data_IF_854483587592
#
_entry.id   IF_854483587592
#
_cell.length_a   1.000
_cell.length_b   1.000
_cell.length_c   1.000
_cell.angle_alpha   90.00
_cell.angle_beta   90.00
_cell.angle_gamma   90.00
#
_symmetry.space_group_name_H-M   'P 1'
#
loop_
_entity.id
_entity.type
_entity.pdbx_description
1 polymer ?
#
# COMPACT_ATOMS: atom_id res chain seq x y z
N UNK A 1 9.71 4.69 19.52
CA UNK A 1 9.55 5.70 20.41
C UNK A 1 8.20 6.00 20.73
N UNK A 2 7.73 6.39 21.90
CA UNK A 2 6.90 6.45 22.73
C UNK A 2 6.19 7.96 22.56
N UNK A 3 4.64 7.75 22.32
CA UNK A 3 3.53 8.91 21.98
C UNK A 3 4.14 9.83 23.22
N UNK A 4 4.16 10.80 22.98
CA UNK A 4 4.03 12.00 23.75
C UNK A 4 2.60 11.81 24.56
N UNK A 5 2.51 12.30 26.37
CA UNK A 5 1.45 11.92 26.85
C UNK A 5 -0.01 12.83 26.58
N UNK A 6 -0.06 13.73 25.71
CA UNK A 6 -1.12 14.38 25.39
C UNK A 6 -1.89 14.07 24.25
N UNK A 7 -1.04 13.09 22.95
CA UNK A 7 -1.46 12.33 22.02
C UNK A 7 -2.01 10.87 22.92
N UNK A 8 -1.24 10.73 24.13
CA UNK A 8 -1.72 9.28 24.40
C UNK A 8 -3.60 9.56 24.94
N UNK A 9 -3.48 10.56 25.46
CA UNK A 9 -4.61 10.79 25.95
C UNK A 9 -5.79 11.54 24.78
N UNK A 10 -5.42 11.66 23.60
CA UNK A 10 -6.28 12.17 23.00
C UNK A 10 -6.92 10.53 21.91
N UNK A 11 -5.74 9.84 21.65
CA UNK A 11 -6.15 8.69 21.35
C UNK A 11 -6.86 8.22 21.77
N UNK A 12 -6.93 8.04 23.24
CA UNK A 12 -7.89 7.58 24.25
C UNK A 12 -8.64 8.07 23.86
N UNK A 13 -9.46 9.29 23.90
CA UNK A 13 -10.69 9.95 24.05
C UNK A 13 -11.20 9.34 22.92
N UNK A 14 -10.68 9.97 21.43
CA UNK A 14 -10.92 9.45 20.59
C UNK A 14 -11.35 8.46 19.40
N UNK A 15 -10.53 7.58 19.91
CA UNK A 15 -10.43 6.39 19.38
C UNK A 15 -10.24 5.11 20.20
N UNK A 16 -10.14 5.15 21.03
CA UNK A 16 -10.12 3.61 21.98
C UNK A 16 -11.10 3.54 22.62
N UNK A 17 -11.87 5.26 23.39
CA UNK A 17 -13.19 5.02 23.80
C UNK A 17 -13.91 4.42 23.29
N UNK A 18 -14.91 3.34 23.82
CA UNK A 18 -15.93 2.39 22.92
C UNK A 18 -17.30 3.35 22.80
N UNK A 19 -17.24 4.77 23.52
CA UNK A 19 -18.61 5.22 23.36
C UNK A 19 -18.22 6.50 21.99
N UNK A 20 -16.57 6.69 21.81
CA UNK A 20 -16.34 7.13 20.68
C UNK A 20 -17.26 7.64 19.25
N UNK A 21 -16.84 8.44 18.78
CA UNK A 21 -17.70 8.18 16.94
C UNK A 21 -17.39 7.77 16.36
N UNK A 22 -15.81 7.59 16.19
CA UNK A 22 -15.06 6.31 15.94
C UNK A 22 -15.42 4.94 15.70
N UNK A 23 -15.57 4.70 16.76
CA UNK A 23 -15.77 3.18 17.41
C UNK A 23 -17.23 3.02 17.44
N UNK A 24 -18.51 3.82 17.59
CA UNK A 24 -19.88 3.97 16.58
C UNK A 24 -19.86 3.71 15.77
N UNK A 25 -18.85 4.37 14.42
CA UNK A 25 -18.99 3.70 13.26
C UNK A 25 -18.84 2.32 12.75
N UNK A 26 -17.40 2.41 13.74
CA UNK A 26 -16.99 1.00 13.23
C UNK A 26 -18.28 -0.26 13.41
N UNK A 27 -18.00 0.28 15.01
CA UNK A 27 -19.35 -0.85 15.17
C UNK A 27 -20.83 -1.29 14.78
N UNK A 28 -21.02 0.39 13.95
CA UNK A 28 -22.20 0.12 12.99
C UNK A 28 -21.96 -0.46 11.80
N UNK A 29 -20.81 -0.42 10.95
CA UNK A 29 -20.18 -1.51 9.72
C UNK A 29 -20.29 -2.77 10.16
N UNK A 30 -19.50 -2.99 11.44
CA UNK A 30 -19.53 -4.33 11.59
C UNK A 30 -21.20 -5.05 11.87
N UNK A 31 -21.99 -4.32 12.25
CA UNK A 31 -23.10 -4.52 12.20
C UNK A 31 -23.88 -5.21 11.12
N UNK A 32 -23.43 -4.13 10.07
CA UNK A 32 -24.18 -4.45 9.18
C UNK A 32 -23.64 -5.23 7.78
N UNK A 33 -22.02 -5.41 7.85
CA UNK A 33 -21.09 -6.15 7.14
C UNK A 33 -21.82 -7.40 7.69
N UNK A 34 -21.91 -7.93 9.24
CA UNK A 34 -21.70 -8.81 9.64
C UNK A 34 -20.34 -10.02 9.89
N UNK A 35 -19.35 -9.10 9.67
CA UNK A 35 -17.50 -9.89 9.37
C UNK A 35 -17.11 -8.98 10.50
N UNK A 36 -15.91 -9.00 10.97
CA UNK A 36 -14.91 -8.68 11.83
C UNK A 36 -14.63 -7.37 11.15
N UNK A 37 -14.16 -6.11 11.43
CA UNK A 37 -13.59 -4.36 11.26
C UNK A 37 -12.76 -4.84 11.73
N UNK A 38 -11.01 -4.88 11.43
CA UNK A 38 -9.83 -4.28 12.05
C UNK A 38 -9.21 -3.17 11.38
N UNK A 39 -9.20 -2.26 12.17
CA UNK A 39 -8.02 -0.85 12.10
C UNK A 39 -7.54 -0.63 13.05
N UNK A 40 -6.04 -0.51 13.13
CA UNK A 40 -5.46 0.06 14.39
C UNK A 40 -4.40 0.77 13.45
N UNK A 41 -4.48 1.91 13.74
CA UNK A 41 -3.72 3.37 13.00
C UNK A 41 -2.12 3.46 14.09
N UNK A 42 -1.11 3.45 12.64
CA UNK A 42 0.38 3.45 13.48
C UNK A 42 0.51 4.37 13.98
N UNK A 43 -0.11 5.04 15.53
CA UNK A 43 -0.20 6.71 15.51
C UNK A 43 1.82 6.97 16.06
N UNK A 44 1.93 6.48 16.43
CA UNK A 44 3.79 7.07 16.19
C UNK A 44 4.06 7.68 15.03
N UNK A 45 3.99 6.80 13.97
CA UNK A 45 4.29 7.04 12.83
C UNK A 45 3.51 8.07 12.11
N UNK A 46 2.19 8.19 12.08
CA UNK A 46 1.32 9.26 11.66
C UNK A 46 1.43 10.83 12.63
N UNK A 47 1.72 10.59 13.82
CA UNK A 47 2.02 11.81 14.33
C UNK A 47 3.34 12.10 14.28
N UNK A 48 4.36 11.35 14.14
CA UNK A 48 5.75 11.94 13.65
C UNK A 48 6.27 12.52 12.15
N UNK A 49 5.17 11.95 11.46
CA UNK A 49 4.48 12.70 9.77
C UNK A 49 3.98 13.99 9.56
N UNK A 50 2.55 13.99 10.11
CA UNK A 50 2.20 15.11 10.42
C UNK A 50 2.04 16.46 11.25
N UNK A 51 3.42 16.38 11.82
CA UNK A 51 3.60 17.03 13.34
C UNK A 51 3.74 18.51 12.44
N UNK A 52 4.60 18.14 11.22
CA UNK A 52 5.19 19.35 10.54
C UNK A 52 3.70 20.59 10.07
N UNK A 53 2.51 19.40 9.85
CA UNK A 53 1.06 20.33 9.50
C UNK A 53 0.29 20.58 10.38
N UNK A 54 0.54 19.83 11.59
CA UNK A 54 -0.30 20.17 12.80
C UNK A 54 0.54 20.80 14.44
N UNK A 55 0.03 22.13 14.54
CA UNK A 55 1.16 22.38 15.94
C UNK A 55 0.55 21.89 17.07
N UNK A 56 -0.85 21.52 17.00
CA UNK A 56 -1.46 20.60 18.36
C UNK A 56 -1.63 19.08 17.83
N UNK A 57 -1.09 18.32 19.21
CA UNK A 57 -1.17 16.89 18.83
C UNK A 57 -2.58 16.67 19.03
N UNK A 58 -3.19 17.19 19.74
CA UNK A 58 -4.61 16.82 19.50
C UNK A 58 -5.42 16.63 18.76
N UNK A 59 -5.50 17.95 17.56
CA UNK A 59 -5.82 18.28 17.02
C UNK A 59 -5.67 17.34 15.61
N UNK A 60 -4.21 17.12 15.61
CA UNK A 60 -3.92 15.84 14.93
C UNK A 60 -4.73 14.62 14.40
N UNK A 61 -4.65 14.13 15.87
CA UNK A 61 -5.65 12.69 16.24
C UNK A 61 -7.20 13.01 16.05
N UNK A 62 -7.70 13.84 16.84
CA UNK A 62 -8.96 14.14 16.52
C UNK A 62 -9.39 14.28 14.97
N UNK A 63 -8.31 14.91 13.78
CA UNK A 63 -8.58 15.17 12.42
C UNK A 63 -8.68 13.65 11.62
N UNK A 64 -7.67 12.94 12.25
CA UNK A 64 -7.15 11.48 11.56
C UNK A 64 -8.02 10.85 12.16
N UNK A 65 -8.80 10.84 13.32
CA UNK A 65 -10.02 9.68 14.26
C UNK A 65 -10.87 10.12 13.26
N UNK A 66 -11.56 11.69 12.53
CA UNK A 66 -12.17 11.91 11.78
C UNK A 66 -12.28 11.57 10.43
N UNK A 67 -11.39 11.53 9.60
CA UNK A 67 -11.32 11.09 8.48
C UNK A 67 -11.81 9.54 8.54
N UNK A 68 -10.75 8.61 9.69
CA UNK A 68 -11.64 7.05 9.71
C UNK A 68 -12.72 7.14 9.80
N UNK A 69 -13.44 7.95 10.89
CA UNK A 69 -15.11 7.70 11.18
C UNK A 69 -16.10 8.08 9.82
N UNK A 70 -15.53 8.89 9.17
CA UNK A 70 -16.11 9.60 7.60
C UNK A 70 -15.81 8.36 6.91
N UNK A 71 -14.91 7.75 6.87
CA UNK A 71 -14.58 6.43 5.46
C UNK A 71 -15.70 5.52 6.35
N UNK A 72 -15.91 5.18 7.56
CA UNK A 72 -16.36 4.22 7.60
C UNK A 72 -18.36 4.51 7.78
N UNK A 73 -18.32 5.85 8.04
CA UNK A 73 -19.90 5.74 7.81
C UNK A 73 -20.24 5.77 6.04
N UNK A 74 -19.60 6.19 5.29
CA UNK A 74 -19.57 6.06 3.38
C UNK A 74 -19.57 4.85 3.55
N UNK A 75 -18.77 4.02 4.11
CA UNK A 75 -19.00 2.57 3.62
C UNK A 75 -20.26 1.65 4.70
N UNK A 76 -20.58 2.22 5.15
CA UNK A 76 -21.81 1.53 5.88
C UNK A 76 -22.79 2.01 5.17
N UNK A 77 -23.10 3.26 4.68
CA UNK A 77 -24.28 3.83 3.63
C UNK A 77 -24.21 3.10 2.49
N UNK A 78 -22.60 2.98 1.95
CA UNK A 78 -23.26 2.15 0.45
C UNK A 78 -23.11 0.39 0.81
N UNK A 79 -23.06 0.16 2.04
CA UNK A 79 -23.56 -1.62 2.50
C UNK A 79 -25.10 -1.67 2.49
N UNK A 80 -26.03 -0.55 2.82
CA UNK A 80 -27.10 -0.36 3.78
C UNK A 80 -28.03 -0.06 2.31
N UNK A 81 -27.31 0.54 0.64
CA UNK A 81 -28.11 1.10 0.12
C UNK A 81 -28.20 -0.32 -1.32
N UNK A 82 -29.44 -0.87 -1.28
CA UNK A 82 -30.16 -1.54 -1.71
C UNK A 82 -29.46 -1.49 -3.51
N UNK A 83 -28.91 -0.11 -4.11
CA UNK A 83 -29.10 -0.13 -5.63
C UNK A 83 -27.96 -0.47 -5.67
N UNK A 84 -26.86 -1.06 -4.37
CA UNK A 84 -25.74 -1.20 -4.62
C UNK A 84 -25.42 -2.90 -4.02
N UNK A 85 -26.07 -3.67 -4.62
CA UNK A 85 -26.06 -5.17 -3.75
C UNK A 85 -25.19 -5.69 -4.57
N UNK A 86 -24.99 -5.82 -5.84
CA UNK A 86 -23.67 -6.47 -6.50
C UNK A 86 -22.43 -5.79 -6.29
N UNK A 87 -22.27 -4.44 -5.51
CA UNK A 87 -20.87 -4.12 -5.38
C UNK A 87 -20.46 -4.53 -3.84
N UNK A 88 -21.47 -4.79 -3.13
CA UNK A 88 -21.92 -5.31 -1.53
C UNK A 88 -21.17 -7.11 -1.92
N UNK A 89 -21.63 -7.63 -2.60
CA UNK A 89 -21.58 -9.20 -2.91
C UNK A 89 -20.11 -9.18 -3.62
N UNK A 90 -19.42 -8.61 -4.34
CA UNK A 90 -17.93 -8.48 -4.77
C UNK A 90 -17.27 -8.40 -3.56
N UNK A 91 -17.75 -7.29 -2.70
CA UNK A 91 -16.51 -6.82 -1.60
C UNK A 91 -16.99 -7.70 -0.97
N UNK A 92 -17.62 -8.59 -0.52
CA UNK A 92 -18.16 -10.14 0.90
C UNK A 92 -16.81 -11.09 -0.01
N UNK A 93 -17.29 -11.10 -1.21
CA UNK A 93 -16.54 -12.03 -2.11
C UNK A 93 -15.10 -12.14 -1.95
N UNK A 94 -15.10 -10.94 -2.22
CA UNK A 94 -13.13 -10.55 -2.00
C UNK A 94 -12.58 -10.77 -0.47
N UNK A 95 -13.60 -10.13 0.26
CA UNK A 95 -13.05 -10.24 2.32
C UNK A 95 -12.85 -12.11 1.83
N UNK A 96 -14.39 -12.91 1.62
CA UNK A 96 -14.11 -14.37 2.24
C UNK A 96 -13.37 -14.90 1.77
N UNK A 97 -12.66 -14.45 0.36
CA UNK A 97 -11.48 -15.27 -0.73
C UNK A 97 -10.10 -14.93 -0.42
N UNK A 98 -9.81 -13.55 0.51
CA UNK A 98 -8.61 -12.86 0.36
C UNK A 98 -8.58 -13.12 2.41
N UNK A 99 -9.57 -12.72 2.93
CA UNK A 99 -8.95 -12.41 4.17
C UNK A 99 -10.75 -13.16 5.27
N UNK A 100 -10.63 -13.17 6.59
CA UNK A 100 -11.61 -13.22 7.14
C UNK A 100 -12.62 -12.59 8.43
N UNK A 101 -11.89 -10.98 7.53
CA UNK A 101 -12.37 -9.92 8.50
C UNK A 101 -12.26 -8.79 7.66
N UNK A 102 -12.95 -7.66 7.54
CA UNK A 102 -12.76 -6.54 7.10
C UNK A 102 -11.05 -5.23 7.19
N UNK A 103 -10.13 -5.41 6.67
CA UNK A 103 -8.96 -4.38 7.12
C UNK A 103 -9.15 -3.70 6.67
N UNK A 104 -8.78 -2.38 6.86
CA UNK A 104 -8.67 -1.08 6.80
C UNK A 104 -7.11 -0.92 7.59
N UNK A 105 -6.16 -0.24 6.13
CA UNK A 105 -4.72 0.04 6.50
C UNK A 105 -4.76 1.78 6.30
N UNK A 106 -4.16 2.32 6.82
CA UNK A 106 -4.14 3.58 7.10
C UNK A 106 -2.95 3.91 7.25
N UNK A 107 -2.52 4.53 6.20
CA UNK A 107 -1.62 5.65 5.62
C UNK A 107 -1.33 7.28 4.87
N UNK A 108 -0.22 7.48 4.73
CA UNK A 108 -0.46 8.98 4.63
C UNK A 108 0.10 9.16 2.85
N UNK A 109 -0.60 9.80 2.32
CA UNK A 109 -0.82 10.41 0.86
C UNK A 109 1.13 10.90 0.53
N UNK A 110 1.04 10.42 -0.43
CA UNK A 110 1.98 11.29 -1.51
C UNK A 110 1.53 12.72 -1.78
N UNK A 111 0.67 12.65 -2.05
CA UNK A 111 -0.54 13.73 -2.75
C UNK A 111 -0.82 14.73 -1.83
N UNK A 112 -1.64 15.52 -2.12
CA UNK A 112 -2.33 16.80 -1.66
C UNK A 112 -4.21 16.21 -1.32
N UNK A 113 -4.23 15.06 -1.41
CA UNK A 113 -5.78 14.41 -1.59
C UNK A 113 -5.49 13.41 -0.15
N UNK A 114 -7.19 13.42 0.11
CA UNK A 114 -7.04 11.93 0.65
C UNK A 114 -7.51 10.86 -0.57
N UNK A 115 -7.57 9.62 -0.52
CA UNK A 115 -8.10 8.68 -1.06
C UNK A 115 -7.94 7.20 -0.51
N UNK A 116 -9.33 6.52 -1.10
CA UNK A 116 -9.15 5.20 -0.67
C UNK A 116 -9.53 4.28 -1.95
N UNK A 117 -8.28 2.68 -1.43
CA UNK A 117 -8.68 1.52 -2.52
C UNK A 117 -8.35 0.60 -2.22
N UNK A 118 -8.95 -0.61 -2.70
CA UNK A 118 -9.13 -1.58 -2.18
C UNK A 118 -7.26 -2.35 -3.00
N UNK A 119 -6.45 -3.44 -2.12
CA UNK A 119 -5.29 -3.85 -2.28
C UNK A 119 -6.02 -5.32 -2.01
N UNK A 120 -5.31 -6.01 -2.83
CA UNK A 120 -4.98 -7.38 -2.82
C UNK A 120 -3.93 -8.38 -2.07
N UNK A 121 -2.72 -6.93 -2.38
CA UNK A 121 -1.44 -7.64 -1.60
C UNK A 121 -1.56 -6.71 0.01
N UNK A 122 -2.81 -6.46 0.44
CA UNK A 122 -2.48 -5.74 1.63
C UNK A 122 -4.32 -6.67 2.32
N UNK A 123 -4.51 -7.34 1.47
CA UNK A 123 -5.48 -8.02 2.28
C UNK A 123 -6.60 -7.17 2.50
N UNK A 124 -7.08 -5.67 1.92
CA UNK A 124 -8.19 -4.66 2.67
C UNK A 124 -7.55 -3.54 1.81
N UNK A 125 -8.63 -3.16 2.87
CA UNK A 125 -9.01 -1.02 1.91
C UNK A 125 -7.34 -0.36 1.97
N UNK A 126 -6.65 0.38 1.69
CA UNK A 126 -5.74 1.37 2.01
C UNK A 126 -6.62 2.64 1.84
N UNK A 127 -6.65 3.50 3.08
CA UNK A 127 -7.02 4.85 3.39
C UNK A 127 -5.44 6.16 3.10
N UNK A 128 -5.53 6.82 2.29
CA UNK A 128 -4.39 7.16 2.30
C UNK A 128 -4.93 8.79 2.62
N UNK A 129 -4.47 9.31 3.67
CA UNK A 129 -4.58 11.01 4.26
C UNK A 129 -3.55 12.07 3.99
N UNK A 130 -4.35 13.00 3.58
CA UNK A 130 -3.52 13.66 3.27
C UNK A 130 -2.49 14.32 3.83
N UNK A 131 -1.41 14.86 3.54
CA UNK A 131 -0.12 15.37 4.34
C UNK A 131 0.28 17.44 4.01
N UNK A 132 -0.26 17.80 3.56
CA UNK A 132 -0.38 19.31 2.78
C UNK A 132 -0.80 20.38 3.63
N UNK A 133 -1.79 20.22 4.21
CA UNK A 133 -3.14 20.88 4.84
C UNK A 133 -3.95 20.72 5.56
N UNK A 134 -4.62 21.38 6.71
CA UNK A 134 -5.40 20.84 7.30
C UNK A 134 -6.84 20.84 6.72
N UNK A 135 -7.80 19.94 6.33
CA UNK A 135 -8.75 19.92 6.09
C UNK A 135 -9.75 18.99 6.57
N UNK A 136 -11.27 19.86 6.15
CA UNK A 136 -12.44 18.87 7.53
C UNK A 136 -12.61 17.51 6.24
N UNK A 137 -12.92 16.87 6.96
CA UNK A 137 -12.58 15.13 6.91
C UNK A 137 -14.25 15.20 5.51
N UNK A 138 -15.27 15.62 6.33
CA UNK A 138 -16.45 15.68 5.45
C UNK A 138 -16.64 16.05 4.15
N UNK A 139 -15.78 17.12 3.76
CA UNK A 139 -15.72 17.62 2.20
C UNK A 139 -15.35 16.05 1.34
N UNK A 140 -14.31 14.70 1.95
CA UNK A 140 -14.02 13.84 1.23
C UNK A 140 -15.28 12.47 1.69
N UNK A 141 -16.78 12.54 1.60
CA UNK A 141 -17.20 11.52 1.76
C UNK A 141 -17.94 10.93 0.26
N UNK A 142 -18.09 12.33 -0.41
CA UNK A 142 -17.89 12.32 -1.90
C UNK A 142 -17.15 11.36 -2.48
N UNK A 143 -16.04 11.69 -2.44
CA UNK A 143 -15.04 11.32 -3.58
C UNK A 143 -13.94 9.56 -2.32
N UNK A 144 -14.73 9.69 -1.51
CA UNK A 144 -14.58 8.00 -0.87
C UNK A 144 -15.30 7.33 -1.47
N UNK A 145 -16.87 7.90 -1.23
CA UNK A 145 -17.85 7.31 -1.69
C UNK A 145 -17.68 6.14 -3.28
N UNK A 146 -17.10 7.56 -4.04
CA UNK A 146 -16.62 7.19 -5.62
C UNK A 146 -15.76 6.06 -5.32
N UNK A 147 -14.87 6.56 -5.06
CA UNK A 147 -13.40 5.76 -4.94
C UNK A 147 -13.93 3.98 -4.30
N UNK A 148 -14.71 4.24 -3.37
CA UNK A 148 -15.19 2.97 -3.00
C UNK A 148 -15.68 1.86 -3.79
N UNK A 149 -16.68 2.71 -4.73
CA UNK A 149 -17.70 1.85 -5.91
C UNK A 149 -16.69 1.52 -7.12
N UNK A 150 -15.27 2.45 -7.42
CA UNK A 150 -14.29 2.21 -8.45
C UNK A 150 -13.43 0.87 -8.08
N UNK A 151 -13.73 0.74 -6.69
CA UNK A 151 -12.15 -0.15 -6.29
C UNK A 151 -11.88 -1.43 -6.57
N UNK A 152 -12.80 -1.77 -7.47
CA UNK A 152 -12.99 -3.41 -8.11
C UNK A 152 -12.84 -2.84 -9.29
N UNK A 153 -13.16 -1.78 -10.30
CA UNK A 153 -12.65 -1.60 -11.59
C UNK A 153 -11.56 -2.05 -12.07
N UNK A 154 -11.10 -2.35 -13.17
CA UNK A 154 -10.00 -2.64 -13.91
C UNK A 154 -9.44 -0.70 -14.25
N UNK A 155 -8.36 -0.80 -13.26
CA UNK A 155 -7.82 0.78 -12.85
C UNK A 155 -7.60 1.47 -14.34
N UNK A 156 -8.94 2.23 -15.05
CA UNK A 156 -8.55 3.16 -16.45
C UNK A 156 -6.93 4.12 -15.91
N UNK A 157 -6.29 4.41 -17.38
CA UNK A 157 -5.26 5.16 -17.12
C UNK A 157 -6.23 6.44 -16.52
N UNK A 158 -6.24 7.05 -15.90
CA UNK A 158 -6.50 8.31 -15.50
C UNK A 158 -6.12 9.26 -16.33
N UNK A 159 -7.40 10.16 -17.06
CA UNK A 159 -7.56 11.05 -17.91
C UNK A 159 -7.13 12.33 -16.73
N UNK A 160 -6.57 13.68 -16.80
CA UNK A 160 -6.52 14.66 -16.09
C UNK A 160 -7.95 15.08 -16.64
N UNK A 161 -8.98 15.53 -15.94
CA UNK A 161 -10.35 16.34 -16.50
C UNK A 161 -9.84 17.64 -15.84
N UNK A 162 -9.88 18.74 -17.09
CA UNK A 162 -9.62 20.38 -16.25
C UNK A 162 -10.78 20.41 -15.24
N UNK A 163 -10.28 21.04 -14.67
CA UNK A 163 -10.87 21.92 -13.30
C UNK A 163 -11.86 23.12 -13.93
N UNK A 164 -13.07 23.31 -14.01
CA UNK A 164 -13.75 24.67 -14.17
C UNK A 164 -13.41 25.08 -12.92
N UNK A 165 -12.98 26.62 -13.33
CA UNK A 165 -13.24 27.56 -12.37
C UNK A 165 -13.83 28.55 -13.08
N UNK A 166 -15.22 28.53 -12.24
CA UNK A 166 -16.49 29.27 -12.38
C UNK A 166 -15.96 30.81 -12.13
N UNK A 167 -15.55 31.89 -12.56
CA UNK A 167 -15.74 33.20 -12.19
C UNK A 167 -15.54 34.12 -13.71
N UNK A 168 -16.84 34.15 -14.24
CA UNK A 168 -17.55 35.19 -15.56
C UNK A 168 -16.25 37.04 -15.31
N UNK A 169 -15.98 37.43 -15.97
CA UNK A 169 -16.47 38.62 -16.63
C UNK A 169 -15.51 38.93 -18.14
N UNK A 170 -16.35 39.11 -18.61
CA UNK A 170 -16.01 39.65 -20.87
C UNK A 170 -15.05 40.87 -20.38
N UNK A 171 -14.50 40.75 -21.05
CA UNK A 171 -14.24 41.93 -21.67
C UNK A 171 -12.80 42.13 -22.66
N UNK A 172 -13.15 42.40 -23.85
CA UNK A 172 -11.90 43.06 -24.75
C UNK A 172 -10.56 42.20 -25.48
N UNK A 173 -10.83 42.00 -26.81
CA UNK A 173 -9.98 41.90 -27.64
C UNK A 173 -8.93 43.10 -27.59
N UNK A 174 -7.70 42.92 -27.82
CA UNK A 174 -6.75 43.96 -28.94
C UNK A 174 -5.13 42.60 -28.75
N UNK A 175 -5.07 42.35 -30.06
CA UNK A 175 -3.28 41.93 -30.62
C UNK A 175 -2.68 42.83 -30.26
N UNK A 176 -1.34 42.04 -29.40
CA UNK A 176 0.03 42.82 -30.23
C UNK A 176 0.91 41.72 -29.70
N UNK A 177 1.59 41.22 -31.09
CA UNK A 177 2.78 40.09 -31.16
C UNK A 177 3.77 40.88 -30.68
N UNK A 178 4.49 40.55 -29.66
CA UNK A 178 5.96 40.48 -29.32
C UNK A 178 6.75 38.87 -28.91
N UNK A 179 7.50 39.00 -29.34
CA UNK A 179 8.55 37.98 -29.53
C UNK A 179 8.94 36.92 -28.82
N UNK A 180 9.57 35.50 -29.28
CA UNK A 180 9.36 34.46 -28.42
C UNK A 180 11.40 34.91 -27.06
N UNK A 181 10.76 34.35 -26.25
CA UNK A 181 11.82 35.07 -24.74
C UNK A 181 12.04 32.94 -24.74
N UNK A 182 12.94 32.83 -24.84
CA UNK A 182 13.46 31.35 -24.70
C UNK A 182 13.49 30.82 -23.15
N UNK A 183 13.01 29.74 -22.87
CA UNK A 183 13.13 29.48 -21.30
C UNK A 183 14.61 28.49 -21.51
N UNK A 184 15.05 29.08 -20.67
CA UNK A 184 16.61 28.66 -20.28
C UNK A 184 16.56 26.68 -20.04
N UNK A 185 17.61 26.38 -21.05
CA UNK A 185 18.11 25.04 -20.61
C UNK A 185 18.06 24.56 -19.53
N UNK A 186 17.38 23.48 -18.60
CA UNK A 186 17.14 22.93 -17.91
C UNK A 186 18.55 21.98 -17.77
N UNK A 187 19.72 22.40 -16.93
CA UNK A 187 21.06 21.59 -16.68
C UNK A 187 20.23 20.19 -16.67
N UNK A 188 20.96 19.15 -17.24
CA UNK A 188 20.60 17.43 -17.09
C UNK A 188 21.76 17.55 -16.20
N UNK A 189 21.61 17.90 -15.19
CA UNK A 189 22.71 16.75 -13.91
C UNK A 189 23.10 15.60 -14.44
N UNK A 190 23.99 15.29 -15.19
CA UNK A 190 24.39 14.01 -15.01
C UNK A 190 24.78 12.80 -13.77
N UNK A 191 23.83 12.27 -13.71
CA UNK A 191 24.14 11.54 -12.09
C UNK A 191 25.26 10.82 -12.33
N UNK A 192 25.67 11.65 -11.18
CA UNK A 192 27.47 11.13 -10.77
C UNK A 192 27.23 10.94 -8.91
N UNK A 193 27.50 10.09 -8.82
CA UNK A 193 27.20 9.36 -7.28
C UNK A 193 27.86 10.18 -6.26
N UNK A 194 27.19 11.04 -5.71
CA UNK A 194 27.54 11.87 -4.72
C UNK A 194 28.48 10.87 -3.14
N UNK A 195 29.66 11.22 -3.02
CA UNK A 195 30.53 10.76 -2.27
C UNK A 195 29.63 11.74 -1.02
N UNK A 196 28.89 11.06 -0.02
CA UNK A 196 28.18 11.31 1.34
C UNK A 196 29.83 11.71 2.35
N UNK A 197 30.34 12.56 1.82
CA UNK A 197 31.31 12.86 3.05
C UNK A 197 30.42 13.60 4.27
N UNK A 198 29.25 13.91 4.37
CA UNK A 198 28.59 13.76 5.76
C UNK A 198 27.30 13.33 6.27
N UNK A 199 27.34 13.05 7.42
CA UNK A 199 26.34 11.90 7.90
C UNK A 199 25.28 12.96 7.61
N UNK A 200 23.75 12.20 6.83
CA UNK A 200 22.39 13.46 6.41
C UNK A 200 21.90 13.01 8.08
N UNK A 201 20.99 14.34 7.55
CA UNK A 201 20.00 14.70 9.20
C UNK A 201 18.90 13.80 9.04
N UNK A 202 18.79 13.43 10.18
CA UNK A 202 17.75 12.26 10.30
C UNK A 202 16.23 12.88 9.50
N UNK A 203 15.94 14.27 10.07
CA UNK A 203 14.79 14.98 9.71
C UNK A 203 14.47 15.15 8.29
N UNK A 204 15.14 15.34 7.39
CA UNK A 204 15.93 15.33 6.12
C UNK A 204 15.58 13.86 5.23
N UNK A 205 15.87 12.69 5.61
CA UNK A 205 16.17 11.73 5.03
C UNK A 205 14.48 11.31 4.54
N UNK A 206 14.72 10.29 3.10
CA UNK A 206 13.65 9.80 2.92
C UNK A 206 12.64 8.96 3.57
N UNK A 207 11.20 8.64 4.07
CA UNK A 207 10.40 7.82 4.70
C UNK A 207 11.09 6.66 4.04
N UNK A 208 11.24 5.38 5.19
CA UNK A 208 11.47 4.29 4.75
C UNK A 208 10.92 3.79 3.61
N UNK A 209 9.81 3.52 3.30
CA UNK A 209 8.86 3.17 2.13
C UNK A 209 9.32 3.86 0.86
N UNK A 210 9.99 4.35 0.92
CA UNK A 210 10.30 5.38 -0.42
C UNK A 210 12.11 5.26 -0.35
N UNK A 211 12.73 4.65 0.45
CA UNK A 211 13.95 4.33 0.24
C UNK A 211 14.24 3.01 -0.58
N UNK A 212 13.19 1.91 -0.29
CA UNK A 212 13.65 0.77 -0.72
C UNK A 212 12.33 0.82 -2.63
N UNK A 213 11.73 1.93 -2.55
CA UNK A 213 11.52 1.89 -4.33
C UNK A 213 12.19 2.36 -5.42
N UNK A 214 13.23 2.97 -5.13
CA UNK A 214 14.44 3.35 -6.11
C UNK A 214 15.89 2.23 -5.79
N UNK A 215 15.72 2.22 -7.01
CA UNK A 215 17.65 1.37 -7.43
C UNK A 215 18.33 2.10 -6.32
N UNK A 216 19.63 0.72 -5.23
CA UNK A 216 19.41 -0.20 -6.26
C UNK A 216 18.22 -1.58 -5.62
N UNK A 217 17.36 -1.89 -6.34
CA UNK A 217 16.69 -2.98 -5.80
C UNK A 217 17.52 -4.50 -5.19
N UNK A 218 17.03 -4.64 -4.03
CA UNK A 218 17.29 -5.39 -2.92
C UNK A 218 16.71 -6.79 -3.40
N UNK A 219 16.97 -8.40 -3.33
CA UNK A 219 16.10 -9.59 -3.49
C UNK A 219 17.12 -10.26 -2.81
N UNK A 220 16.33 -11.08 -1.54
CA UNK A 220 17.06 -12.05 -0.83
C UNK A 220 16.25 -13.11 -1.33
N UNK A 221 16.49 -14.54 -1.31
CA UNK A 221 16.05 -16.15 -1.42
C UNK A 221 16.38 -16.57 -0.62
N UNK A 222 15.52 -16.90 0.64
CA UNK A 222 15.99 -18.12 1.95
C UNK A 222 15.19 -19.38 1.38
N UNK A 223 16.32 -20.46 1.31
CA UNK A 223 15.83 -21.63 1.72
C UNK A 223 15.68 -22.24 2.95
N UNK A 224 14.26 -22.51 3.63
CA UNK A 224 14.28 -23.39 4.50
C UNK A 224 13.87 -24.63 4.89
N UNK A 225 15.00 -25.09 4.39
CA UNK A 225 14.93 -26.89 4.08
C UNK A 225 14.63 -27.66 2.86
N UNK A 226 13.75 -28.31 2.65
CA UNK A 226 13.50 -28.90 1.40
C UNK A 226 11.81 -28.46 0.72
N UNK A 227 11.34 -27.67 1.73
CA UNK A 227 9.55 -27.37 1.49
C UNK A 227 9.32 -26.12 1.82
N UNK A 228 9.92 -24.99 2.19
CA UNK A 228 9.80 -23.62 2.09
C UNK A 228 10.85 -22.95 1.61
N UNK A 229 10.27 -22.02 0.95
CA UNK A 229 11.65 -20.57 0.21
C UNK A 229 10.93 -19.49 0.44
N UNK A 230 11.59 -18.25 1.15
CA UNK A 230 11.00 -17.09 1.07
C UNK A 230 12.17 -16.06 0.43
N UNK A 231 11.13 -15.24 0.04
CA UNK A 231 11.51 -14.53 -0.74
C UNK A 231 11.39 -13.20 -0.38
N UNK A 232 12.16 -12.29 -0.03
CA UNK A 232 12.15 -11.10 0.15
C UNK A 232 12.47 -9.77 -0.54
N UNK A 233 11.84 -8.77 -1.45
CA UNK A 233 12.31 -8.01 -1.92
C UNK A 233 11.66 -6.60 -1.53
N UNK A 234 12.71 -5.81 -2.31
CA UNK A 234 12.40 -4.08 -1.78
C UNK A 234 11.54 -3.50 -2.96
N UNK A 235 11.27 -3.83 -4.45
CA UNK A 235 10.36 -3.88 -4.93
C UNK A 235 9.10 -4.88 -5.23
N UNK A 236 8.05 -4.57 -4.86
CA UNK A 236 7.14 -5.10 -4.71
C UNK A 236 6.39 -5.48 -6.02
N UNK A 237 6.78 -5.24 -7.30
CA UNK A 237 6.30 -5.51 -8.69
C UNK A 237 6.89 -6.72 -8.75
N UNK A 238 7.89 -7.21 -8.36
CA UNK A 238 8.91 -8.14 -8.74
C UNK A 238 8.34 -9.53 -8.21
N UNK A 239 7.85 -9.14 -7.07
CA UNK A 239 7.26 -10.79 -6.20
C UNK A 239 5.78 -10.76 -6.51
N UNK A 240 5.22 -9.56 -7.33
CA UNK A 240 3.65 -9.66 -7.94
C UNK A 240 3.90 -10.80 -9.33
N UNK A 241 4.71 -10.28 -9.98
CA UNK A 241 5.11 -10.96 -11.15
C UNK A 241 5.33 -12.54 -10.94
N UNK A 242 6.33 -12.74 -9.75
CA UNK A 242 6.99 -13.94 -9.42
C UNK A 242 5.77 -14.66 -8.96
N UNK A 243 4.75 -14.46 -7.88
CA UNK A 243 3.66 -14.91 -7.89
C UNK A 243 2.67 -15.32 -8.75
N UNK A 244 2.19 -14.87 -9.49
CA UNK A 244 1.60 -14.61 -10.72
C UNK A 244 1.85 -15.65 -11.83
N UNK A 245 3.19 -15.72 -11.69
CA UNK A 245 4.11 -16.61 -12.73
C UNK A 245 4.19 -18.34 -11.93
N UNK A 246 4.52 -17.93 -10.60
CA UNK A 246 4.66 -19.36 -9.86
C UNK A 246 3.16 -19.91 -9.92
N UNK A 247 2.58 -19.27 -9.37
CA UNK A 247 0.74 -19.96 -8.76
C UNK A 247 -0.10 -20.47 -10.61
N UNK A 248 0.87 -19.83 -11.78
CA UNK A 248 -0.24 -20.54 -13.35
C UNK A 248 0.81 -21.61 -13.89
N UNK A 249 1.91 -21.74 -13.04
CA UNK A 249 3.10 -23.24 -13.71
C UNK A 249 2.61 -24.03 -12.02
N UNK A 250 2.19 -23.51 -11.09
CA UNK A 250 1.95 -24.52 -10.13
C UNK A 250 0.96 -25.39 -10.26
N UNK A 251 1.36 -27.10 -10.10
CA UNK A 251 0.46 -28.03 -10.43
C UNK A 251 -0.01 -28.43 -9.19
N UNK A 252 -1.28 -28.84 -9.35
CA UNK A 252 -2.17 -29.50 -8.46
C UNK A 252 -1.45 -31.00 -8.04
N UNK A 253 -2.14 -31.08 -6.77
CA UNK A 253 -1.68 -32.29 -5.54
C UNK A 253 -2.70 -33.50 -5.74
N UNK A 254 -2.35 -34.05 -6.35
CA UNK A 254 -2.78 -35.00 -7.10
C UNK A 254 -3.36 -36.73 -5.57
N UNK A 255 -2.64 -36.26 -4.69
CA UNK A 255 -2.63 -36.88 -3.38
C UNK A 255 -3.87 -36.95 -2.19
N UNK A 256 -4.13 -35.90 -2.72
CA UNK A 256 -5.33 -34.72 -2.15
C UNK A 256 -7.11 -34.66 -2.73
N UNK A 257 -8.32 -35.56 -2.33
CA UNK A 257 -9.41 -35.96 -2.96
C UNK A 257 -9.41 -34.47 -3.22
N UNK A 258 -9.05 -33.30 -2.71
CA UNK A 258 -9.54 -31.80 -2.60
C UNK A 258 -8.08 -31.43 -3.66
N UNK A 259 -7.80 -31.96 -4.56
CA UNK A 259 -6.87 -31.41 -5.66
C UNK A 259 -6.56 -29.86 -5.05
N UNK A 260 -5.89 -29.44 -3.63
CA UNK A 260 -5.41 -28.30 -3.74
C UNK A 260 -3.75 -28.23 -4.66
N UNK A 261 -3.52 -27.11 -5.06
CA UNK A 261 -2.00 -26.50 -5.33
C UNK A 261 -1.13 -27.50 -4.61
N UNK A 262 0.26 -27.90 -5.14
CA UNK A 262 1.26 -28.87 -5.19
C UNK A 262 2.33 -27.44 -3.64
N UNK A 263 2.23 -26.69 -4.08
CA UNK A 263 3.07 -25.72 -3.75
C UNK A 263 2.23 -24.12 -2.96
N UNK A 264 1.87 -24.18 -1.85
CA UNK A 264 0.98 -22.99 -1.27
C UNK A 264 1.82 -21.82 -1.90
N UNK A 265 1.20 -20.62 -2.40
CA UNK A 265 2.16 -19.51 -2.53
C UNK A 265 1.37 -18.30 -2.41
N UNK A 266 2.17 -17.76 -1.34
CA UNK A 266 1.96 -16.35 -0.03
C UNK A 266 2.45 -15.44 -0.37
N UNK A 267 1.98 -14.23 -0.95
CA UNK A 267 2.18 -12.71 -0.61
C UNK A 267 2.12 -12.01 0.10
N UNK A 268 3.17 -11.79 0.99
CA UNK A 268 2.63 -10.97 1.82
C UNK A 268 3.21 -9.24 1.45
N UNK A 269 2.34 -8.33 1.25
CA UNK A 269 2.96 -7.17 1.72
C UNK A 269 3.31 -6.05 2.88
N UNK A 270 4.46 -5.84 2.89
CA UNK A 270 5.01 -4.94 4.26
C UNK A 270 4.18 -4.04 4.65
N UNK A 271 3.70 -3.68 5.68
CA UNK A 271 3.06 -2.70 6.58
C UNK A 271 4.04 -1.37 6.45
N UNK A 272 3.63 -0.49 6.12
CA UNK A 272 4.45 0.47 6.67
C UNK A 272 4.42 1.20 8.07
N UNK A 273 5.23 0.15 8.56
CA UNK A 273 5.43 0.22 10.34
C UNK A 273 6.85 0.48 10.59
N UNK A 274 7.62 1.03 11.71
CA UNK A 274 9.03 -0.06 11.48
C UNK A 274 8.86 -1.53 12.10
N UNK A 275 8.10 -1.95 10.97
CA UNK A 275 7.90 -3.62 11.09
C UNK A 275 8.02 -4.29 9.37
N UNK A 276 9.28 -4.51 9.17
CA UNK A 276 8.90 -5.77 7.89
C UNK A 276 8.68 -4.55 6.62
N UNK A 277 9.78 -3.27 6.11
CA UNK A 277 9.32 -3.10 5.19
C UNK A 277 9.34 -3.32 3.95
N UNK A 278 9.48 -4.82 3.99
CA UNK A 278 9.40 -5.01 2.71
C UNK A 278 8.69 -6.38 2.73
N UNK A 279 8.31 -6.32 0.95
CA UNK A 279 7.27 -7.64 0.66
C UNK A 279 7.77 -9.39 0.89
N UNK A 280 7.22 -10.08 1.03
CA UNK A 280 7.86 -11.38 1.58
C UNK A 280 6.56 -12.55 0.08
N UNK A 281 7.05 -12.72 -0.40
CA UNK A 281 6.45 -14.36 -1.44
C UNK A 281 7.21 -15.79 -0.39
N UNK A 282 6.59 -16.23 -0.16
CA UNK A 282 6.67 -17.44 0.67
C UNK A 282 6.13 -18.79 -0.12
N UNK A 283 7.20 -19.57 -0.94
CA UNK A 283 6.58 -20.74 -1.16
C UNK A 283 6.66 -22.18 0.00
N UNK A 284 5.65 -23.01 -0.09
CA UNK A 284 5.34 -23.84 0.95
C UNK A 284 4.42 -25.22 0.45
N UNK A 285 5.30 -26.36 0.84
CA UNK A 285 4.75 -28.12 0.46
C UNK A 285 4.68 -28.23 1.83
N UNK A 286 2.97 -28.40 2.38
CA UNK A 286 2.57 -29.11 3.58
C UNK A 286 2.71 -30.44 3.11
N UNK A 287 3.74 -31.26 3.91
CA UNK A 287 4.05 -32.78 4.41
C UNK A 287 3.76 -33.65 5.07
N UNK A 288 2.25 -33.79 5.78
CA UNK A 288 1.97 -34.83 6.35
C UNK A 288 2.03 -36.29 6.04
N UNK A 289 2.43 -36.74 4.87
CA UNK A 289 3.15 -38.19 4.80
C UNK A 289 3.91 -38.25 3.91
N UNK A 290 5.09 -37.63 3.88
CA UNK A 290 6.13 -38.08 2.71
C UNK A 290 6.23 -36.92 1.76
N UNK A 291 7.89 -36.28 1.05
CA UNK A 291 8.00 -35.74 0.21
C UNK A 291 7.44 -36.01 -0.64
N UNK A 292 6.18 -35.70 -1.34
CA UNK A 292 6.21 -35.98 -2.98
C UNK A 292 6.38 -34.46 -3.54
N UNK A 293 6.56 -33.31 -3.29
CA UNK A 293 6.95 -31.91 -3.89
C UNK A 293 7.94 -31.73 -3.34
N UNK A 294 9.09 -30.95 -4.15
CA UNK A 294 10.34 -30.29 -3.38
C UNK A 294 10.45 -28.81 -4.31
N UNK A 295 10.52 -27.88 -3.26
CA UNK A 295 10.76 -26.23 -4.23
C UNK A 295 11.94 -26.36 -4.58
N UNK A 296 12.47 -26.38 -5.62
CA UNK A 296 13.67 -26.41 -6.01
C UNK A 296 13.83 -24.40 -6.03
N UNK A 297 15.12 -24.14 -5.48
CA UNK A 297 15.54 -23.10 -5.24
C UNK A 297 16.06 -22.40 -6.70
N UNK A 298 16.77 -23.06 -7.76
CA UNK A 298 17.52 -23.17 -8.49
C UNK A 298 16.49 -22.55 -9.93
N UNK A 299 15.24 -22.82 -9.57
CA UNK A 299 13.88 -22.54 -10.34
C UNK A 299 13.80 -21.14 -10.15
N UNK A 300 13.98 -20.36 -8.53
CA UNK A 300 13.81 -19.10 -8.48
C UNK A 300 14.58 -18.62 -8.98
N UNK A 301 15.90 -18.61 -8.53
CA UNK A 301 17.68 -18.23 -8.70
C UNK A 301 17.04 -17.39 -10.18
N UNK A 302 17.14 -18.45 -10.79
CA UNK A 302 17.03 -18.55 -12.71
C UNK A 302 16.16 -17.38 -13.14
N UNK A 303 14.95 -17.53 -12.39
CA UNK A 303 14.14 -16.31 -13.02
C UNK A 303 14.74 -15.16 -12.38
N UNK A 304 15.28 -14.88 -11.08
CA UNK A 304 16.00 -13.74 -10.52
C UNK A 304 17.05 -13.38 -11.57
N UNK A 305 17.46 -14.04 -11.93
CA UNK A 305 18.85 -13.60 -12.89
C UNK A 305 18.56 -13.45 -14.22
N UNK A 306 18.32 -14.65 -14.77
CA UNK A 306 17.92 -14.49 -16.07
C UNK A 306 16.74 -13.89 -16.82
N UNK A 307 15.72 -13.37 -15.82
CA UNK A 307 14.56 -12.51 -16.40
C UNK A 307 14.07 -11.42 -15.73
N UNK A 308 14.71 -11.45 -14.07
CA UNK A 308 14.79 -10.31 -13.60
C UNK A 308 15.99 -9.34 -13.93
N UNK A 309 17.25 -10.10 -13.87
CA UNK A 309 18.29 -9.11 -14.40
C UNK A 309 19.20 -8.85 -13.08
N UNK A 310 18.59 -9.41 -11.74
CA UNK A 310 19.28 -9.29 -10.82
C UNK A 310 20.73 -9.99 -10.56
N UNK A 311 21.77 -9.41 -9.90
CA UNK A 311 22.84 -9.69 -10.05
C UNK A 311 23.18 -10.42 -8.58
N UNK A 312 23.63 -11.43 -8.47
CA UNK A 312 24.02 -12.46 -6.98
C UNK A 312 25.20 -11.35 -6.32
N UNK A 313 24.46 -10.87 -5.53
CA UNK A 313 26.16 -10.10 -5.27
C UNK A 313 26.67 -10.72 -3.02
N UNK A 314 25.78 -11.98 -2.85
CA UNK A 314 26.09 -12.57 -1.60
C UNK A 314 25.17 -14.53 -1.84
N UNK A 315 26.05 -15.12 -1.64
CA UNK A 315 25.63 -16.53 -1.24
C UNK A 315 25.98 -17.56 -0.55
N UNK A 316 24.85 -18.15 0.01
CA UNK A 316 25.87 -19.32 0.84
C UNK A 316 24.82 -20.66 0.49
N UNK A 317 25.16 -21.53 1.80
CA UNK A 317 24.33 -22.83 1.57
C UNK A 317 22.87 -23.07 1.23
N UNK A 318 22.08 -21.66 1.77
CA UNK A 318 20.77 -21.91 2.13
C UNK A 318 20.20 -20.42 1.41
N UNK A 319 20.75 -19.41 1.91
CA UNK A 319 20.48 -17.76 1.15
C UNK A 319 21.32 -17.61 0.01
N UNK A 320 20.57 -16.84 -0.69
CA UNK A 320 21.02 -15.91 -2.01
C UNK A 320 20.58 -14.04 -2.17
N UNK A 321 21.49 -13.20 -2.23
CA UNK A 321 21.35 -12.47 -2.18
C UNK A 321 21.44 -11.20 -3.18
N UNK A 322 20.96 -10.67 -3.90
CA UNK A 322 20.92 -10.25 -5.10
C UNK A 322 20.48 -8.58 -5.01
N UNK A 323 20.96 -8.21 -6.22
CA UNK A 323 21.48 -6.72 -5.90
C UNK A 323 20.68 -6.14 -7.54
N UNK A 324 19.95 -5.02 -7.68
CA UNK A 324 20.16 -4.33 -8.92
C UNK A 324 19.28 -3.33 -9.35
N UNK A 325 20.86 -2.71 -9.82
CA UNK A 325 21.27 -1.21 -9.90
C UNK A 325 20.54 -0.13 -11.16
N UNK A 326 19.62 -1.09 -12.02
CA UNK A 326 19.35 -0.31 -13.25
C UNK A 326 17.80 -0.71 -13.41
N UNK A 327 17.03 0.61 -13.06
CA UNK A 327 15.56 0.55 -13.14
C UNK A 327 14.77 -0.42 -14.44
N UNK A 328 13.71 -0.81 -13.93
CA UNK A 328 12.53 -1.31 -14.32
C UNK A 328 12.34 -0.19 -15.89
N UNK A 329 12.37 -0.47 -17.23
CA UNK A 329 11.49 0.04 -17.86
C UNK A 329 10.23 -0.06 -17.68
N UNK A 330 9.20 0.84 -18.00
CA UNK A 330 7.51 0.68 -18.32
C UNK A 330 7.71 0.01 -19.75
N UNK A 331 6.85 -0.89 -19.35
CA UNK A 331 6.51 -1.84 -20.82
C UNK A 331 5.25 -1.07 -22.10
#
# INVERSE_FOLDING_TARGET
MSLPLKAKVSVRDNWTNPDSPAQKAIKALKEVLGLEVHCEPEWSILVSELDKVWEDKNQLIASVTSFLQTWFQVLTELLDDESQEEWTDKLLTKINELCSRLNLIVEISESEHASTQWSDGRLGFVLSLPNTQVYQPAQFAGIFKEQLLDCFEPKKPAKPLPIHSTTGDEWADVGVEDEPEQPAKQLQTKNQPSTVDYLPDPNTMPKPGTLLQKTPYHLFVYAAGKNKIEIECSHSQTLEVLSEYLKRWCRINPNLTTKPPAVEIELNHGTSGFGVTYDRLTLFCENRYGSVFTISATMILNLVEGVFGYQQVYSDACTWHYRRDTPFKKA
#
